data_IF_527636257762
#
_entry.id   IF_527636257762
#
_cell.length_a   1.000
_cell.length_b   1.000
_cell.length_c   1.000
_cell.angle_alpha   90.00
_cell.angle_beta   90.00
_cell.angle_gamma   90.00
#
_symmetry.space_group_name_H-M   'P 1'
#
loop_
_entity.id
_entity.type
_entity.pdbx_description
1 polymer ?
#
# COMPACT_ATOMS: atom_id res chain seq x y z
N UNK A 1 -22.10 2.70 -23.55
CA UNK A 1 -21.60 2.82 -22.23
C UNK A 1 -20.65 2.76 -22.12
N UNK A 2 -19.51 1.97 -22.43
CA UNK A 2 -18.24 2.19 -22.94
C UNK A 2 -17.83 3.46 -23.26
N UNK A 3 -18.30 3.81 -23.96
CA UNK A 3 -17.84 5.28 -24.36
C UNK A 3 -18.17 6.51 -23.53
N UNK A 4 -18.99 6.14 -22.35
CA UNK A 4 -19.01 7.37 -21.35
C UNK A 4 -18.15 7.06 -20.76
N UNK A 5 -16.84 5.89 -20.44
CA UNK A 5 -15.63 5.73 -19.51
C UNK A 5 -14.31 6.43 -20.31
N UNK A 6 -14.00 7.78 -19.38
CA UNK A 6 -13.03 8.20 -20.29
C UNK A 6 -12.04 8.85 -19.32
N UNK A 7 -11.25 7.29 -18.90
CA UNK A 7 -10.01 7.43 -18.42
C UNK A 7 -9.09 8.64 -18.87
N UNK A 8 -8.04 9.09 -17.85
CA UNK A 8 -7.04 10.00 -18.36
C UNK A 8 -5.68 9.30 -18.75
N UNK A 9 -5.66 8.32 -18.64
CA UNK A 9 -4.27 7.15 -18.96
C UNK A 9 -5.24 5.84 -19.91
N UNK A 10 -4.38 6.12 -20.98
CA UNK A 10 -4.78 5.21 -22.19
C UNK A 10 -4.90 3.74 -21.72
N UNK A 11 -5.80 2.47 -22.11
CA UNK A 11 -5.64 1.56 -21.98
C UNK A 11 -5.82 0.96 -20.18
N UNK A 12 -6.60 2.20 -19.73
CA UNK A 12 -7.24 1.54 -18.28
C UNK A 12 -8.97 1.07 -18.78
N UNK A 13 -8.70 -0.27 -18.95
CA UNK A 13 -10.63 -1.28 -18.95
C UNK A 13 -11.22 -0.57 -17.85
N UNK A 14 -12.73 -0.62 -17.83
CA UNK A 14 -13.43 -1.30 -16.52
C UNK A 14 -13.52 -2.27 -16.46
N UNK A 15 -13.42 -2.95 -15.01
CA UNK A 15 -13.42 -3.69 -13.85
C UNK A 15 -14.29 -4.19 -13.54
N UNK A 16 -15.11 -5.11 -13.29
CA UNK A 16 -16.34 -5.38 -11.86
C UNK A 16 -15.60 -5.33 -10.84
N UNK A 17 -16.32 -4.53 -9.71
CA UNK A 17 -15.68 -4.59 -8.08
C UNK A 17 -14.98 -3.34 -8.48
N UNK A 18 -14.11 -2.90 -9.11
CA UNK A 18 -12.93 -1.67 -9.01
C UNK A 18 -13.86 -0.62 -8.94
N UNK A 19 -12.92 0.19 -8.39
CA UNK A 19 -13.38 1.53 -8.41
C UNK A 19 -12.11 2.51 -9.19
N UNK A 20 -12.82 3.76 -9.61
CA UNK A 20 -12.37 4.54 -9.94
C UNK A 20 -12.95 6.31 -9.82
N UNK A 21 -12.24 6.85 -10.13
CA UNK A 21 -12.34 8.67 -9.86
C UNK A 21 -14.12 8.82 -10.42
N UNK A 22 -15.09 9.49 -10.45
CA UNK A 22 -16.35 9.41 -10.81
C UNK A 22 -16.49 10.32 -11.75
N UNK A 23 -14.75 11.37 -11.98
CA UNK A 23 -14.48 12.22 -13.21
C UNK A 23 -14.60 12.11 -14.43
N UNK A 24 -14.18 10.24 -14.98
CA UNK A 24 -14.01 9.12 -15.72
C UNK A 24 -15.40 8.66 -16.29
N UNK A 25 -15.99 9.08 -15.99
CA UNK A 25 -17.60 9.53 -16.28
C UNK A 25 -18.24 10.23 -16.99
N UNK A 26 -18.94 10.37 -18.21
CA UNK A 26 -19.32 11.20 -19.10
C UNK A 26 -20.43 11.03 -18.96
N UNK A 27 -21.52 12.17 -19.52
CA UNK A 27 -22.71 12.30 -19.95
C UNK A 27 -23.63 12.44 -18.54
N UNK A 28 -23.19 12.10 -17.47
CA UNK A 28 -23.96 11.85 -16.30
C UNK A 28 -24.26 13.47 -15.52
N UNK A 29 -25.37 14.27 -15.18
CA UNK A 29 -25.64 15.18 -14.42
C UNK A 29 -25.03 15.23 -13.15
N UNK A 30 -24.65 16.26 -12.66
CA UNK A 30 -23.82 16.31 -10.97
C UNK A 30 -22.11 16.04 -11.53
N UNK A 31 -21.62 15.10 -12.79
CA UNK A 31 -20.62 14.49 -12.38
C UNK A 31 -19.71 15.82 -13.54
N UNK A 32 -18.61 15.96 -12.47
CA UNK A 32 -17.21 16.73 -13.23
C UNK A 32 -15.97 15.94 -13.69
N UNK A 33 -15.61 16.12 -14.71
CA UNK A 33 -13.79 15.58 -14.56
C UNK A 33 -13.00 15.59 -13.69
N UNK A 34 -13.13 16.91 -12.91
CA UNK A 34 -12.15 17.29 -11.60
C UNK A 34 -12.70 16.16 -10.26
N UNK A 35 -13.66 15.73 -10.57
CA UNK A 35 -14.08 14.73 -9.20
C UNK A 35 -13.92 13.56 -9.26
N UNK A 36 -13.05 13.44 -8.41
CA UNK A 36 -11.56 12.33 -7.56
C UNK A 36 -12.63 11.44 -7.09
N UNK A 37 -14.11 11.82 -6.38
CA UNK A 37 -14.59 10.75 -5.55
C UNK A 37 -14.87 9.37 -6.26
N UNK A 38 -14.54 8.51 -5.42
CA UNK A 38 -14.60 6.92 -5.85
C UNK A 38 -16.43 6.47 -6.16
N UNK A 39 -16.23 5.85 -7.09
CA UNK A 39 -17.08 5.01 -8.20
C UNK A 39 -16.92 3.60 -8.31
N UNK A 40 -18.06 2.36 -7.38
CA UNK A 40 -17.86 0.98 -8.04
C UNK A 40 -18.33 1.16 -9.11
N UNK A 41 -17.68 -0.25 -10.10
CA UNK A 41 -18.02 -0.83 -11.29
C UNK A 41 -18.77 -2.01 -10.59
N UNK A 42 -20.16 -1.93 -10.99
CA UNK A 42 -20.88 -3.14 -10.00
C UNK A 42 -21.14 -4.35 -11.13
N UNK A 43 -21.20 -4.09 -12.47
CA UNK A 43 -20.95 -4.93 -13.80
C UNK A 43 -20.50 -3.94 -15.20
N UNK A 44 -20.02 -4.88 -15.78
CA UNK A 44 -19.32 -4.17 -17.44
C UNK A 44 -20.16 -5.54 -18.22
N UNK A 45 -21.18 -4.82 -19.09
CA UNK A 45 -21.58 -5.74 -19.86
C UNK A 45 -21.06 -5.09 -21.44
N UNK A 46 -21.16 -5.74 -22.63
CA UNK A 46 -20.97 -5.51 -24.07
C UNK A 46 -20.90 -3.84 -24.57
N UNK A 47 -22.19 -3.50 -24.12
CA UNK A 47 -22.94 -2.51 -24.18
C UNK A 47 -22.82 -1.04 -22.89
N UNK A 48 -23.13 -2.05 -21.86
CA UNK A 48 -23.60 -1.50 -20.78
C UNK A 48 -22.13 -1.10 -19.88
N UNK A 49 -22.38 -0.20 -19.00
CA UNK A 49 -21.53 -0.33 -17.65
C UNK A 49 -22.72 0.70 -16.41
N UNK A 50 -22.45 -0.49 -15.57
CA UNK A 50 -23.40 0.15 -14.38
C UNK A 50 -22.65 0.31 -13.10
N UNK A 51 -22.62 1.88 -12.73
CA UNK A 51 -21.71 2.60 -11.72
C UNK A 51 -22.92 2.64 -10.46
N UNK A 52 -21.81 2.27 -9.23
CA UNK A 52 -22.45 2.67 -7.97
C UNK A 52 -21.74 4.16 -7.50
N UNK A 53 -22.17 5.03 -7.60
CA UNK A 53 -21.64 6.36 -7.01
C UNK A 53 -22.05 6.71 -5.42
N UNK A 54 -22.42 5.64 -4.68
CA UNK A 54 -22.81 6.07 -3.72
C UNK A 54 -21.72 5.92 -2.78
N UNK A 55 -21.21 6.33 -1.32
CA UNK A 55 -20.16 6.25 -0.76
C UNK A 55 -19.53 4.62 -0.66
N UNK A 56 -18.63 4.40 -0.93
CA UNK A 56 -17.94 3.06 -0.46
C UNK A 56 -18.82 2.45 1.03
N UNK A 57 -19.09 3.05 1.78
CA UNK A 57 -19.79 2.35 2.81
C UNK A 57 -20.60 2.44 2.89
N UNK A 58 -21.84 3.25 1.58
CA UNK A 58 -23.42 2.96 1.41
C UNK A 58 -24.22 2.15 2.36
N UNK A 59 -24.75 2.08 2.81
CA UNK A 59 -25.63 0.71 3.33
C UNK A 59 -25.03 -0.49 4.33
N UNK A 60 -23.80 -0.02 4.52
CA UNK A 60 -23.09 -1.29 5.53
C UNK A 60 -23.07 -0.39 6.88
N UNK A 61 -23.62 -1.06 8.25
CA UNK A 61 -23.65 -0.57 9.29
C UNK A 61 -21.93 -0.70 9.83
N UNK A 62 -21.46 0.62 10.47
CA UNK A 62 -20.65 0.44 10.55
C UNK A 62 -20.31 1.49 11.96
N UNK A 63 -19.74 1.52 13.32
CA UNK A 63 -19.34 1.80 14.07
C UNK A 63 -18.04 2.71 14.24
N UNK A 64 -17.96 4.24 13.98
CA UNK A 64 -17.14 5.35 13.97
C UNK A 64 -16.59 5.72 15.74
N UNK A 65 -15.27 4.62 15.92
CA UNK A 65 -14.63 5.66 17.54
C UNK A 65 -13.43 6.46 16.58
N UNK A 66 -13.26 7.63 17.52
CA UNK A 66 -12.45 8.35 17.36
C UNK A 66 -11.96 8.83 18.48
N UNK A 67 -10.55 8.35 18.47
CA UNK A 67 -9.48 8.83 19.80
C UNK A 67 -8.59 10.18 19.25
N UNK A 68 -8.95 11.18 19.74
CA UNK A 68 -7.75 12.43 19.07
C UNK A 68 -6.96 12.35 19.95
N UNK A 69 -5.39 12.04 19.19
CA UNK A 69 -4.09 11.85 19.64
C UNK A 69 -3.60 12.79 20.10
N UNK A 70 -3.98 13.97 19.33
CA UNK A 70 -3.23 15.32 19.17
C UNK A 70 -3.40 16.34 18.95
N UNK A 71 -3.35 17.79 19.35
CA UNK A 71 -4.58 18.85 19.28
C UNK A 71 -3.70 19.61 19.24
N UNK A 72 -3.61 20.64 17.78
CA UNK A 72 -2.69 21.69 17.50
C UNK A 72 -3.55 23.18 17.84
N UNK A 73 -2.80 23.83 18.20
CA UNK A 73 -3.01 25.51 18.12
C UNK A 73 -3.55 26.01 16.78
N UNK A 74 -4.29 26.60 16.49
CA UNK A 74 -4.76 27.39 14.88
C UNK A 74 -3.50 28.62 14.82
N UNK A 75 -2.70 27.79 13.36
CA UNK A 75 -1.38 28.73 13.51
C UNK A 75 -1.35 30.17 12.63
N UNK A 76 -2.39 29.53 11.89
CA UNK A 76 -3.04 30.89 10.58
C UNK A 76 -4.50 30.97 10.63
N UNK A 77 -4.98 32.47 10.43
CA UNK A 77 -6.57 32.69 9.98
C UNK A 77 -6.35 32.68 8.25
N UNK A 78 -6.94 31.29 8.03
CA UNK A 78 -7.67 30.77 6.28
C UNK A 78 -8.47 31.03 6.42
N UNK A 79 -9.25 31.71 5.37
CA UNK A 79 -10.82 31.43 5.31
C UNK A 79 -11.33 30.51 5.16
N UNK A 80 -12.67 29.89 6.13
CA UNK A 80 -13.09 28.81 5.98
C UNK A 80 -13.58 27.86 4.97
N UNK A 81 -13.21 26.95 4.53
CA UNK A 81 -13.47 25.88 4.09
C UNK A 81 -14.61 24.83 4.73
N UNK A 82 -15.90 24.48 4.49
CA UNK A 82 -16.33 23.46 5.15
C UNK A 82 -15.63 22.30 4.53
N UNK A 83 -15.28 21.36 5.21
CA UNK A 83 -14.48 19.81 5.06
C UNK A 83 -15.67 18.76 5.33
N UNK A 84 -16.03 18.05 4.39
CA UNK A 84 -16.49 16.99 5.23
C UNK A 84 -16.03 16.01 5.55
N UNK A 85 -16.00 15.96 7.03
CA UNK A 85 -15.17 15.05 7.95
C UNK A 85 -15.44 13.86 7.83
N UNK A 86 -16.46 13.69 7.50
CA UNK A 86 -17.61 11.88 7.12
C UNK A 86 -17.07 11.70 6.47
N UNK A 87 -16.46 11.99 5.39
CA UNK A 87 -15.97 11.64 4.17
C UNK A 87 -14.35 11.72 4.03
N UNK A 88 -13.75 12.47 4.38
CA UNK A 88 -12.50 12.64 4.95
C UNK A 88 -12.08 11.15 6.10
N UNK A 89 -12.64 10.63 7.01
CA UNK A 89 -13.10 9.83 7.66
C UNK A 89 -12.97 9.04 6.89
N UNK A 90 -13.93 8.52 6.14
CA UNK A 90 -14.36 7.20 5.65
C UNK A 90 -13.37 6.67 4.35
N UNK A 91 -13.38 8.12 3.49
CA UNK A 91 -12.80 7.65 2.42
C UNK A 91 -11.43 7.10 2.56
N UNK A 92 -10.82 6.59 3.47
CA UNK A 92 -9.49 5.58 3.47
C UNK A 92 -9.53 4.69 2.71
N UNK A 93 -7.98 4.69 2.29
CA UNK A 93 -7.84 3.43 1.02
C UNK A 93 -8.25 1.97 2.41
N UNK A 94 -8.74 0.93 1.82
CA UNK A 94 -9.42 0.00 2.20
C UNK A 94 -10.64 0.14 3.26
N UNK A 95 -10.71 1.33 3.49
CA UNK A 95 -12.51 1.46 3.93
C UNK A 95 -13.41 1.55 2.72
N UNK A 96 -13.54 0.15 2.21
CA UNK A 96 -14.55 -0.27 1.36
C UNK A 96 -15.39 -1.88 1.77
N UNK A 97 -16.85 -1.54 1.48
CA UNK A 97 -17.63 -3.12 1.67
C UNK A 97 -16.85 -4.35 0.92
N UNK A 98 -16.37 -4.58 1.37
CA UNK A 98 -16.16 -6.50 0.72
C UNK A 98 -17.23 -6.79 -0.46
N UNK A 99 -17.01 -7.19 -1.87
CA UNK A 99 -17.88 -7.39 -2.20
C UNK A 99 -17.76 -8.89 -1.85
N UNK A 100 -18.71 -9.34 -2.31
CA UNK A 100 -19.27 -11.00 -2.03
C UNK A 100 -18.58 -11.62 -3.25
N UNK A 101 -18.62 -10.95 -4.67
CA UNK A 101 -17.46 -12.18 -5.77
C UNK A 101 -16.37 -11.46 -5.54
N UNK A 102 -15.68 -10.94 -4.34
CA UNK A 102 -14.08 -10.50 -4.97
C UNK A 102 -14.08 -9.18 -5.35
N UNK A 103 -13.18 -8.84 -5.64
CA UNK A 103 -12.67 -7.38 -6.85
C UNK A 103 -11.04 -8.51 -7.88
N UNK A 104 -11.55 -8.21 -8.73
CA UNK A 104 -10.63 -8.91 -10.12
C UNK A 104 -9.30 -7.42 -10.42
N UNK A 105 -8.22 -8.05 -9.53
CA UNK A 105 -6.90 -6.98 -9.62
C UNK A 105 -5.84 -7.73 -10.88
N UNK A 106 -6.63 -9.03 -11.61
CA UNK A 106 -6.00 -9.22 -12.33
C UNK A 106 -4.66 -10.59 -11.60
N UNK A 107 -4.62 -10.87 -10.67
CA UNK A 107 -3.36 -11.31 -9.99
C UNK A 107 -3.31 -12.86 -10.52
N UNK A 108 -3.85 -13.61 -11.11
CA UNK A 108 -4.06 -14.92 -11.83
C UNK A 108 -2.11 -15.24 -12.64
N UNK A 109 -1.86 -14.17 -12.53
CA UNK A 109 -0.33 -14.53 -13.08
C UNK A 109 0.28 -13.11 -12.79
N UNK A 110 1.88 -13.32 -13.61
CA UNK A 110 2.93 -12.16 -13.35
C UNK A 110 2.18 -10.83 -13.85
N UNK A 111 2.25 -9.65 -13.01
CA UNK A 111 1.74 -8.30 -13.36
C UNK A 111 2.87 -7.44 -13.97
N UNK A 112 1.97 -6.74 -14.89
CA UNK A 112 2.73 -5.97 -15.99
C UNK A 112 3.63 -5.37 -15.61
N UNK A 113 4.90 -4.98 -15.68
CA UNK A 113 5.78 -3.71 -15.31
C UNK A 113 5.92 -2.87 -16.84
N UNK A 114 5.79 -1.62 -16.52
CA UNK A 114 6.28 -0.65 -17.59
C UNK A 114 7.81 -1.18 -17.82
N UNK A 115 8.00 -0.95 -19.81
CA UNK A 115 8.88 -1.36 -20.29
C UNK A 115 10.15 0.09 -19.98
N UNK A 116 11.38 -0.50 -18.70
CA UNK A 116 12.17 0.17 -18.69
C UNK A 116 13.37 -0.49 -18.62
N UNK A 117 14.46 0.21 -17.34
CA UNK A 117 15.51 -0.96 -17.10
C UNK A 117 14.86 -1.95 -16.69
N UNK A 118 15.35 -3.12 -16.73
CA UNK A 118 15.02 -4.37 -15.71
C UNK A 118 15.28 -4.02 -13.91
N UNK A 119 14.72 -4.40 -13.47
CA UNK A 119 15.42 -4.20 -11.85
C UNK A 119 16.49 -4.13 -11.24
N UNK A 120 17.53 -5.38 -12.06
CA UNK A 120 19.07 -5.59 -11.99
C UNK A 120 19.81 -4.23 -12.17
N UNK A 121 19.11 -3.29 -13.65
CA UNK A 121 20.24 -2.39 -13.62
C UNK A 121 19.56 -1.31 -12.53
N UNK A 122 18.18 -0.92 -12.51
CA UNK A 122 17.51 -0.11 -11.34
C UNK A 122 18.09 -0.32 -10.08
N UNK A 123 18.37 -1.26 -9.79
CA UNK A 123 18.79 -1.59 -8.30
C UNK A 123 20.21 -1.87 -8.00
N UNK A 124 20.94 -1.68 -9.08
CA UNK A 124 22.46 -1.51 -8.75
C UNK A 124 22.73 -0.53 -8.41
N UNK A 125 22.61 0.62 -8.57
CA UNK A 125 22.74 1.79 -8.13
C UNK A 125 22.45 2.15 -6.61
N UNK A 126 23.34 2.26 -6.02
CA UNK A 126 22.57 2.59 -4.52
C UNK A 126 21.64 4.06 -4.48
N UNK A 127 20.48 3.77 -3.95
CA UNK A 127 19.97 5.26 -3.59
C UNK A 127 19.04 5.78 -1.99
N UNK A 128 20.16 5.73 -1.42
CA UNK A 128 20.18 6.76 -0.16
C UNK A 128 19.11 7.43 0.06
N UNK A 129 17.94 7.67 -0.40
CA UNK A 129 16.69 9.00 -0.37
C UNK A 129 15.83 8.42 0.38
N UNK A 130 15.12 9.61 1.57
CA UNK A 130 14.41 9.15 2.02
C UNK A 130 13.06 8.96 1.31
N UNK A 131 11.88 7.37 1.33
CA UNK A 131 11.08 7.20 0.74
C UNK A 131 9.79 7.82 0.97
N UNK A 132 9.86 8.17 2.25
CA UNK A 132 8.42 9.21 2.94
C UNK A 132 9.12 10.42 3.71
N UNK A 133 8.09 11.18 4.27
CA UNK A 133 8.78 12.17 5.29
C UNK A 133 8.85 11.41 6.73
N UNK A 134 9.51 12.29 7.65
CA UNK A 134 10.03 12.06 8.98
C UNK A 134 8.80 11.38 9.74
N UNK A 135 7.48 12.02 8.96
CA UNK A 135 6.47 11.82 10.38
C UNK A 135 5.80 10.09 10.11
N UNK A 136 5.73 9.97 8.72
CA UNK A 136 5.51 8.94 8.28
C UNK A 136 6.35 7.72 9.01
N UNK A 137 7.74 8.41 8.79
CA UNK A 137 8.95 6.71 9.26
C UNK A 137 8.49 7.13 10.77
N UNK A 138 7.80 7.87 11.15
CA UNK A 138 7.60 7.76 12.12
C UNK A 138 6.59 6.66 13.00
N UNK A 139 5.58 7.17 12.22
CA UNK A 139 4.13 6.52 12.04
C UNK A 139 4.28 5.25 11.85
N UNK A 140 5.19 4.46 11.10
CA UNK A 140 5.53 3.69 10.82
C UNK A 140 6.51 2.68 11.59
N UNK A 141 7.57 3.36 12.20
CA UNK A 141 7.62 2.90 13.34
C UNK A 141 7.31 2.82 14.25
N UNK A 142 6.22 3.31 15.04
CA UNK A 142 5.07 3.25 15.87
C UNK A 142 4.62 2.06 15.89
N UNK A 143 3.48 1.82 14.50
CA UNK A 143 3.05 0.80 13.96
C UNK A 143 3.71 -0.69 14.05
N UNK A 144 5.18 -0.88 13.95
CA UNK A 144 5.96 -2.13 13.68
C UNK A 144 6.47 -2.23 15.53
N UNK A 145 6.55 -0.99 16.24
CA UNK A 145 6.73 -1.26 17.92
C UNK A 145 5.34 -2.22 18.37
N UNK A 146 4.32 -2.00 17.73
CA UNK A 146 3.03 -2.20 18.39
C UNK A 146 3.24 -3.75 17.98
N UNK A 147 3.78 -3.85 16.46
CA UNK A 147 2.47 -5.18 15.32
C UNK A 147 4.08 -6.21 16.27
N UNK A 148 5.16 -6.01 16.35
CA UNK A 148 6.43 -6.68 16.73
C UNK A 148 6.55 -7.06 18.12
N UNK A 149 5.95 -6.49 18.74
CA UNK A 149 6.13 -6.67 20.57
C UNK A 149 6.23 -8.28 20.12
N UNK A 150 7.44 -8.39 21.15
CA UNK A 150 7.55 -9.73 21.96
C UNK A 150 8.14 -10.84 20.48
N UNK A 151 8.57 -10.02 19.09
CA UNK A 151 9.15 -10.87 18.22
C UNK A 151 10.26 -10.70 17.78
N UNK A 152 11.51 -11.56 17.64
CA UNK A 152 12.94 -11.31 17.53
C UNK A 152 14.02 -11.83 16.25
N UNK A 153 13.11 -12.92 15.65
CA UNK A 153 13.49 -13.03 14.40
C UNK A 153 12.73 -12.61 13.39
N UNK A 154 12.99 -11.49 12.59
CA UNK A 154 12.37 -11.03 11.95
C UNK A 154 12.92 -10.77 10.64
N UNK A 155 12.47 -10.85 9.31
CA UNK A 155 13.02 -10.78 8.07
C UNK A 155 12.34 -9.49 7.38
N UNK A 156 12.88 -8.76 6.74
CA UNK A 156 12.91 -7.66 5.73
C UNK A 156 13.02 -7.87 5.09
N UNK A 157 11.70 -7.87 3.77
CA UNK A 157 11.94 -8.41 2.37
C UNK A 157 12.11 -6.88 1.74
N UNK A 158 12.67 -6.81 0.21
CA UNK A 158 13.32 -6.07 -0.50
C UNK A 158 13.96 -5.04 0.65
N UNK A 159 14.34 -4.95 1.39
CA UNK A 159 15.33 -4.30 2.32
C UNK A 159 16.36 -3.49 1.69
N UNK A 160 16.33 -2.23 1.93
CA UNK A 160 17.46 -1.66 1.66
C UNK A 160 18.28 -0.51 2.69
N UNK A 161 18.65 0.55 2.36
CA UNK A 161 19.54 1.10 3.67
C UNK A 161 18.82 1.80 4.72
N UNK A 162 17.74 1.65 4.77
CA UNK A 162 16.79 1.94 5.94
C UNK A 162 15.74 0.85 6.43
N UNK A 163 15.47 0.23 7.45
CA UNK A 163 14.29 -0.46 7.74
C UNK A 163 13.69 0.50 8.77
N UNK A 164 12.38 0.60 9.01
CA UNK A 164 11.55 1.26 9.58
C UNK A 164 11.50 0.62 10.84
N UNK A 165 12.31 -0.30 11.54
CA UNK A 165 11.84 -0.89 12.67
C UNK A 165 12.22 -0.35 13.99
N UNK A 166 11.67 -0.33 14.96
CA UNK A 166 11.65 -0.41 16.38
C UNK A 166 13.19 -0.30 16.69
N UNK A 167 13.71 0.71 17.75
CA UNK A 167 15.07 0.83 18.11
C UNK A 167 15.40 -0.56 18.83
N UNK A 168 16.48 -1.22 18.46
CA UNK A 168 16.98 -2.10 18.95
C UNK A 168 16.38 -3.69 18.59
N UNK A 169 15.48 -3.69 17.56
CA UNK A 169 15.18 -4.65 16.69
C UNK A 169 16.04 -5.24 15.93
N UNK A 170 16.87 -6.02 15.62
CA UNK A 170 17.45 -6.31 14.15
C UNK A 170 16.44 -7.39 13.19
N UNK A 171 17.11 -7.18 12.12
CA UNK A 171 16.28 -7.94 11.41
C UNK A 171 17.10 -8.78 10.06
N UNK A 172 17.23 -10.02 9.62
CA UNK A 172 17.27 -10.60 8.47
C UNK A 172 17.33 -9.47 7.33
N UNK A 173 18.21 -8.76 6.49
CA UNK A 173 17.48 -8.80 5.40
C UNK A 173 17.44 -9.35 3.76
N UNK A 174 16.47 -8.86 2.99
CA UNK A 174 17.10 -9.26 1.72
C UNK A 174 16.30 -8.20 0.81
N UNK A 175 17.32 -8.02 0.07
CA UNK A 175 17.05 -7.09 -1.24
C UNK A 175 18.05 -7.39 -2.17
N UNK A 176 17.74 -6.39 -3.23
CA UNK A 176 18.90 -6.38 -4.30
C UNK A 176 20.10 -5.42 -4.42
N UNK A 177 20.41 -4.75 -3.10
CA UNK A 177 21.21 -4.03 -3.40
C UNK A 177 22.23 -3.82 -1.53
N UNK A 178 23.54 -4.82 -2.09
CA UNK A 178 24.08 -5.38 -0.90
C UNK A 178 24.39 -3.85 -0.36
N UNK A 179 24.88 -2.56 -1.01
CA UNK A 179 25.86 -1.48 -0.81
C UNK A 179 24.73 -0.81 0.47
N UNK A 180 23.36 -0.89 0.40
CA UNK A 180 22.24 0.20 0.51
C UNK A 180 22.10 -0.68 1.89
N UNK A 181 21.93 -2.33 1.72
CA UNK A 181 21.69 -3.27 2.94
C UNK A 181 23.01 -3.23 4.18
N UNK A 182 24.21 -3.09 3.52
CA UNK A 182 25.16 -2.95 4.68
C UNK A 182 25.57 -1.99 5.25
N UNK A 183 24.41 -0.75 4.91
CA UNK A 183 25.14 -0.11 6.11
C UNK A 183 23.46 0.67 6.97
N UNK A 184 22.63 -0.26 6.94
CA UNK A 184 21.08 -0.68 7.14
C UNK A 184 21.76 -1.04 9.04
N UNK A 185 21.63 -0.06 9.92
CA UNK A 185 22.07 -0.67 11.20
C UNK A 185 20.95 -1.75 11.37
N UNK A 186 19.52 -1.54 11.23
CA UNK A 186 18.45 -2.59 11.42
C UNK A 186 18.91 -3.90 11.44
N UNK A 187 19.61 -4.28 10.39
CA UNK A 187 20.05 -5.27 9.91
C UNK A 187 21.31 -6.03 10.35
N UNK A 188 21.10 -7.28 10.78
CA UNK A 188 22.28 -8.28 11.10
C UNK A 188 22.00 -9.01 10.12
N UNK A 189 22.20 -9.38 9.25
CA UNK A 189 22.58 -10.35 8.15
C UNK A 189 21.89 -9.79 6.85
N UNK A 190 22.48 -9.97 5.77
CA UNK A 190 21.69 -9.50 4.35
C UNK A 190 22.44 -10.63 3.45
N UNK A 191 20.76 -10.84 2.33
CA UNK A 191 21.03 -11.76 1.42
C UNK A 191 20.73 -11.64 0.02
N UNK A 192 21.16 -11.03 -0.77
CA UNK A 192 21.22 -10.87 -2.48
C UNK A 192 19.77 -11.29 -2.90
N UNK A 193 18.64 -10.87 -3.52
CA UNK A 193 18.34 -12.08 -4.14
C UNK A 193 16.81 -10.86 -4.94
N UNK A 194 16.47 -11.36 -6.15
CA UNK A 194 15.78 -10.70 -6.91
C UNK A 194 14.53 -11.65 -6.77
N UNK A 195 13.20 -11.12 -6.17
CA UNK A 195 12.20 -11.42 -5.81
C UNK A 195 10.99 -11.89 -6.83
N UNK A 196 11.36 -11.30 -7.86
CA UNK A 196 11.09 -10.70 -9.49
C UNK A 196 11.37 -11.77 -10.46
N UNK A 197 12.45 -12.36 -10.49
CA UNK A 197 13.39 -13.34 -11.01
C UNK A 197 12.84 -14.36 -10.38
N UNK A 198 13.09 -14.82 -8.84
CA UNK A 198 12.60 -16.13 -8.36
C UNK A 198 12.27 -15.43 -7.22
N UNK A 199 10.17 -15.83 -7.05
CA UNK A 199 9.89 -15.96 -5.88
C UNK A 199 10.37 -16.51 -4.50
N UNK A 200 11.01 -17.55 -4.51
CA UNK A 200 11.71 -18.47 -3.33
C UNK A 200 12.44 -17.60 -2.55
N UNK A 201 12.21 -17.94 -1.21
CA UNK A 201 12.98 -17.21 -0.44
C UNK A 201 14.08 -18.30 0.13
N UNK A 202 14.99 -17.88 0.23
CA UNK A 202 16.36 -18.61 0.50
C UNK A 202 17.15 -18.74 1.85
N UNK A 203 15.44 -19.45 2.73
CA UNK A 203 15.29 -19.57 4.31
C UNK A 203 14.89 -20.69 4.58
N UNK A 204 15.02 -21.43 5.35
CA UNK A 204 14.26 -22.81 5.62
C UNK A 204 13.09 -22.10 6.08
N UNK A 205 11.65 -23.56 6.48
CA UNK A 205 10.66 -23.33 6.39
C UNK A 205 10.42 -22.87 8.57
N UNK A 206 9.90 -22.05 8.63
CA UNK A 206 9.43 -21.69 9.96
C UNK A 206 10.75 -21.07 10.67
N UNK A 207 11.47 -20.57 9.65
CA UNK A 207 13.08 -19.54 10.16
C UNK A 207 12.57 -18.48 10.92
N UNK A 208 11.36 -17.75 10.98
CA UNK A 208 10.96 -16.57 11.36
C UNK A 208 9.77 -16.40 12.09
N UNK A 209 9.57 -15.47 13.08
CA UNK A 209 8.59 -14.98 13.78
C UNK A 209 7.83 -13.71 13.25
N UNK A 210 8.43 -12.66 12.42
CA UNK A 210 7.87 -12.12 11.70
C UNK A 210 8.64 -11.65 10.09
N UNK A 211 7.88 -11.40 9.58
CA UNK A 211 8.01 -11.01 8.23
C UNK A 211 7.47 -9.51 7.58
N UNK A 212 8.65 -8.84 7.28
CA UNK A 212 7.88 -7.29 6.77
C UNK A 212 8.42 -6.97 5.96
N UNK A 213 7.58 -5.91 4.78
CA UNK A 213 7.69 -5.27 3.78
C UNK A 213 7.47 -4.27 3.66
N UNK A 214 8.54 -2.89 3.59
CA UNK A 214 8.58 -1.37 3.77
C UNK A 214 8.40 -1.22 2.46
N UNK A 215 7.66 0.07 1.99
CA UNK A 215 7.38 1.00 0.38
C UNK A 215 8.12 -0.16 -0.51
N UNK A 216 7.22 -1.03 -0.85
CA UNK A 216 8.39 -2.01 -1.95
C UNK A 216 7.22 -2.88 -2.44
N UNK A 217 6.00 -3.22 -1.60
CA UNK A 217 5.03 -4.20 -2.13
C UNK A 217 4.49 -4.15 -3.57
N UNK A 218 4.35 -2.60 -4.34
CA UNK A 218 4.25 -1.85 -5.32
C UNK A 218 4.94 -2.55 -6.25
N UNK A 219 6.11 -2.90 -6.14
CA UNK A 219 7.57 -3.47 -7.45
C UNK A 219 7.14 -5.08 -7.61
N UNK A 220 6.32 -5.86 -6.86
CA UNK A 220 6.50 -7.05 -6.97
C UNK A 220 5.45 -7.61 -8.08
N UNK A 221 6.23 -8.33 -9.30
CA UNK A 221 5.28 -9.13 -10.45
C UNK A 221 4.76 -10.02 -9.64
N UNK A 222 4.82 -10.75 -8.62
CA UNK A 222 4.00 -12.34 -8.85
C UNK A 222 4.09 -12.23 -6.90
N UNK A 223 3.07 -10.90 -6.59
CA UNK A 223 2.91 -10.79 -4.80
C UNK A 223 2.69 -11.52 -3.79
N UNK A 224 1.46 -12.77 -4.92
CA UNK A 224 0.94 -13.95 -4.23
C UNK A 224 1.63 -15.02 -4.02
N UNK A 225 3.13 -14.76 -4.86
CA UNK A 225 4.14 -16.29 -4.90
C UNK A 225 4.50 -16.14 -3.75
N UNK A 226 5.10 -14.69 -3.25
CA UNK A 226 6.19 -13.94 -2.61
C UNK A 226 5.12 -14.05 -1.16
N UNK A 227 4.19 -14.20 -1.14
CA UNK A 227 3.09 -13.72 0.39
C UNK A 227 3.16 -15.87 1.10
N UNK A 228 3.20 -16.64 -0.53
CA UNK A 228 3.20 -17.90 0.17
C UNK A 228 4.44 -18.24 0.55
N UNK A 229 5.40 -17.94 -0.12
CA UNK A 229 6.82 -18.20 0.63
C UNK A 229 7.28 -17.59 1.87
N UNK A 230 6.75 -16.22 1.94
CA UNK A 230 6.68 -15.32 3.32
C UNK A 230 5.90 -16.22 4.61
N UNK A 231 4.89 -16.91 3.91
CA UNK A 231 4.15 -17.83 5.32
C UNK A 231 4.97 -19.01 5.13
N UNK A 232 5.81 -19.44 4.73
CA UNK A 232 6.46 -20.78 4.07
C UNK A 232 7.48 -20.97 5.50
N UNK A 233 8.18 -20.07 5.45
CA UNK A 233 9.37 -19.00 6.43
C UNK A 233 8.98 -18.04 7.53
N UNK A 234 7.75 -18.74 7.93
CA UNK A 234 6.98 -18.20 8.73
C UNK A 234 6.83 -19.31 10.19
N UNK A 235 7.15 -19.43 10.98
CA UNK A 235 6.51 -20.57 12.15
C UNK A 235 4.50 -20.03 12.46
N UNK A 236 4.05 -21.01 12.60
CA UNK A 236 2.71 -21.04 12.90
C UNK A 236 2.46 -19.74 14.16
N UNK A 237 1.11 -19.14 13.75
CA UNK A 237 1.20 -17.61 14.15
C UNK A 237 2.04 -16.67 14.10
N UNK A 238 3.07 -17.14 13.11
CA UNK A 238 3.80 -15.84 12.70
C UNK A 238 3.33 -14.93 12.31
N UNK A 239 3.88 -13.28 12.16
CA UNK A 239 2.80 -12.15 11.51
C UNK A 239 3.65 -11.62 9.83
N UNK A 240 3.20 -11.52 8.76
CA UNK A 240 3.59 -11.10 7.89
C UNK A 240 3.01 -9.65 7.80
N UNK A 241 4.00 -8.23 7.34
CA UNK A 241 3.32 -6.77 7.41
C UNK A 241 3.76 -6.19 6.27
N UNK A 242 3.25 -5.93 5.17
CA UNK A 242 2.93 -5.35 4.60
C UNK A 242 2.53 -3.41 4.64
N UNK A 243 3.72 -2.91 4.15
CA UNK A 243 3.79 -1.35 4.46
C UNK A 243 3.84 -0.58 3.41
N UNK A 244 2.82 0.33 2.73
CA UNK A 244 3.14 1.21 2.21
C UNK A 244 2.50 2.31 2.22
N UNK A 245 3.04 3.57 1.14
CA UNK A 245 2.46 4.82 0.86
C UNK A 245 2.42 4.87 -0.34
N UNK A 246 1.68 6.40 -0.70
CA UNK A 246 1.16 7.36 -1.83
C UNK A 246 2.88 7.34 -2.54
N UNK A 247 3.62 6.91 -2.49
CA UNK A 247 5.08 7.22 -3.48
C UNK A 247 5.32 6.33 -3.82
N UNK A 248 6.14 6.07 -5.14
CA UNK A 248 7.06 5.02 -5.54
C UNK A 248 7.52 5.69 -6.87
N UNK A 249 8.37 4.73 -6.84
CA UNK A 249 9.18 4.81 -8.45
C UNK A 249 8.30 3.78 -9.51
N UNK A 250 7.83 5.72 -10.55
CA UNK A 250 6.94 5.19 -11.75
C UNK A 250 7.56 4.08 -12.47
N UNK A 251 8.63 3.76 -12.65
CA UNK A 251 9.72 2.83 -13.78
C UNK A 251 9.39 1.99 -13.35
N UNK A 252 9.04 1.85 -12.16
CA UNK A 252 9.10 0.70 -11.55
C UNK A 252 8.20 0.16 -10.75
N UNK A 253 7.13 0.63 -10.32
CA UNK A 253 6.08 0.11 -10.16
C UNK A 253 4.87 -1.26 -10.95
N UNK A 254 4.30 -1.83 -10.65
CA UNK A 254 4.03 -2.99 -11.34
C UNK A 254 2.81 -1.63 -11.75
N UNK A 255 1.87 -2.05 -12.97
CA UNK A 255 1.07 -1.19 -14.50
C UNK A 255 -0.29 -0.66 -13.41
N UNK A 256 -0.42 -1.82 -12.69
CA UNK A 256 -2.13 -1.59 -11.73
C UNK A 256 -1.86 -1.10 -11.04
N UNK A 257 -1.23 -1.05 -10.09
CA UNK A 257 -1.01 0.06 -8.51
C UNK A 257 -0.54 1.29 -9.32
N UNK A 258 -0.30 1.79 -10.27
CA UNK A 258 -0.53 3.26 -10.63
C UNK A 258 -1.49 3.84 -11.16
N UNK A 259 -2.42 2.36 -11.90
CA UNK A 259 -3.81 2.79 -12.29
C UNK A 259 -4.81 2.45 -11.65
N UNK A 260 -4.60 1.95 -10.17
CA UNK A 260 -5.36 1.69 -8.68
C UNK A 260 -6.00 3.66 -8.42
N UNK A 261 -7.16 3.92 -7.99
CA UNK A 261 -7.62 4.57 -7.55
C UNK A 261 -6.95 4.56 -6.10
N UNK A 262 -6.30 5.18 -5.27
CA UNK A 262 -5.74 5.30 -4.23
C UNK A 262 -6.65 4.40 -2.63
N UNK A 263 -7.38 4.97 -2.96
CA UNK A 263 -8.69 3.95 -2.04
C UNK A 263 -8.69 2.49 -2.10
N UNK A 264 -8.46 2.02 -3.61
CA UNK A 264 -8.31 0.25 -4.17
C UNK A 264 -6.99 -0.27 -3.43
N UNK A 265 -5.65 0.37 -2.97
CA UNK A 265 -4.51 0.01 -2.89
C UNK A 265 -4.30 -0.93 -1.68
N UNK A 266 -4.54 -0.08 -0.57
CA UNK A 266 -5.48 -1.90 0.87
C UNK A 266 -5.63 -2.85 0.41
N UNK A 267 -6.59 -2.75 -0.06
CA UNK A 267 -7.76 -3.37 -0.59
C UNK A 267 -6.87 -4.78 -2.29
N UNK A 268 -6.36 -4.47 -2.70
CA UNK A 268 -5.34 -5.00 -3.32
C UNK A 268 -4.49 -5.72 -2.75
N UNK A 269 -3.35 -4.81 -1.49
CA UNK A 269 -2.54 -5.98 -0.94
C UNK A 269 -3.20 -6.79 0.27
N UNK A 270 -4.61 -6.83 0.66
CA UNK A 270 -5.47 -7.22 1.65
C UNK A 270 -6.06 -8.62 0.11
N UNK A 271 -6.14 -8.49 -0.82
CA UNK A 271 -6.40 -9.49 -1.61
C UNK A 271 -5.31 -10.71 -1.85
N UNK A 272 -4.10 -10.08 -2.32
CA UNK A 272 -2.68 -10.64 -2.47
C UNK A 272 -2.73 -11.62 -1.27
N UNK A 273 -3.09 -10.96 0.40
CA UNK A 273 -2.86 -12.31 1.12
C UNK A 273 -4.00 -13.39 1.02
N UNK A 274 -5.30 -13.50 0.91
CA UNK A 274 -6.26 -14.12 0.56
C UNK A 274 -6.03 -14.78 -0.03
N UNK A 275 -5.93 -14.26 -1.71
CA UNK A 275 -5.06 -15.32 -2.46
C UNK A 275 -4.05 -16.28 -2.18
N UNK A 276 -2.92 -15.63 -1.30
CA UNK A 276 -2.09 -16.94 -1.05
C UNK A 276 -2.56 -17.89 -0.06
N UNK A 277 -4.06 -17.44 0.47
CA UNK A 277 -4.61 -19.16 1.10
C UNK A 277 -3.52 -19.49 2.55
N UNK A 278 -2.61 -18.60 3.13
CA UNK A 278 -1.75 -19.12 4.45
C UNK A 278 -1.95 -18.34 5.39
N UNK A 279 -3.16 -16.96 5.13
CA UNK A 279 -3.00 -16.14 6.70
C UNK A 279 -4.58 -16.07 6.83
N UNK A 280 -4.50 -16.08 8.24
CA UNK A 280 -6.13 -16.08 9.23
C UNK A 280 -5.86 -14.14 9.49
N UNK A 281 -7.00 -13.66 9.80
CA UNK A 281 -7.17 -12.13 10.26
C UNK A 281 -6.34 -11.09 9.96
N UNK A 282 -6.57 -11.10 8.36
CA UNK A 282 -5.87 -9.79 7.81
C UNK A 282 -6.64 -8.57 8.27
N UNK A 283 -5.43 -7.71 8.69
CA UNK A 283 -6.18 -6.40 9.10
C UNK A 283 -5.40 -5.58 8.26
N UNK A 284 -6.33 -4.16 8.02
CA UNK A 284 -5.58 -3.11 7.36
C UNK A 284 -5.82 -1.85 8.57
N UNK A 285 -4.83 -1.00 8.15
CA UNK A 285 -5.09 0.43 9.00
C UNK A 285 -4.32 1.41 7.87
N UNK A 286 -5.00 2.75 7.91
CA UNK A 286 -4.36 3.53 6.74
C UNK A 286 -4.62 4.73 7.75
N UNK A 287 -3.31 5.86 7.97
CA UNK A 287 -3.15 6.47 9.15
C UNK A 287 -2.62 7.90 8.17
N UNK A 288 -3.40 8.94 8.05
CA UNK A 288 -3.74 9.76 7.40
C UNK A 288 -3.64 11.32 7.92
N UNK A 289 -3.36 12.55 7.08
CA UNK A 289 -3.61 13.90 7.62
C UNK A 289 -2.91 14.12 8.77
N UNK A 290 -2.10 13.52 9.54
CA UNK A 290 -0.91 14.20 10.26
C UNK A 290 -0.17 15.56 9.48
N UNK A 291 0.09 16.54 10.11
CA UNK A 291 0.97 17.68 9.54
C UNK A 291 1.97 17.24 9.47
N UNK A 292 2.79 18.08 7.80
CA UNK A 292 4.10 17.51 7.48
C UNK A 292 5.12 18.54 8.49
N UNK A 293 6.23 17.64 8.51
CA UNK A 293 7.21 18.25 9.45
C UNK A 293 7.77 19.73 8.72
N UNK A 294 8.10 20.66 9.49
CA UNK A 294 8.63 21.77 8.83
C UNK A 294 10.51 21.26 8.65
N UNK A 295 10.46 20.78 7.10
CA UNK A 295 12.20 20.51 7.47
C UNK A 295 12.38 21.22 5.66
N UNK A 296 13.26 22.24 6.24
CA UNK A 296 13.59 22.35 4.18
C UNK A 296 14.45 22.04 3.51
N UNK A 297 15.00 20.35 4.43
CA UNK A 297 15.13 19.62 3.11
C UNK A 297 14.50 18.26 2.54
N UNK A 298 13.15 18.48 3.37
CA UNK A 298 12.13 17.83 1.98
C UNK A 298 11.73 18.63 1.33
N UNK A 299 12.10 18.20 0.12
CA UNK A 299 11.49 18.53 -1.28
C UNK A 299 10.26 19.41 -1.58
N UNK A 300 9.37 18.40 -1.21
CA UNK A 300 7.64 19.14 -0.78
C UNK A 300 7.11 20.04 0.64
N UNK A 301 8.38 20.88 1.22
CA UNK A 301 7.96 21.55 2.26
C UNK A 301 8.25 22.83 1.98
N UNK A 302 7.68 23.65 1.74
CA UNK A 302 5.86 23.72 2.53
C UNK A 302 4.85 23.58 1.52
N UNK A 303 4.83 23.38 0.14
CA UNK A 303 3.85 22.89 -1.22
C UNK A 303 2.94 21.67 -0.64
N UNK A 304 3.64 20.93 0.33
CA UNK A 304 2.68 20.41 0.77
C UNK A 304 2.15 20.21 2.53
N UNK A 305 0.55 20.47 2.73
CA UNK A 305 0.51 20.57 4.30
C UNK A 305 0.06 19.15 4.74
N UNK A 306 0.36 18.17 4.45
CA UNK A 306 0.18 16.78 5.31
C UNK A 306 1.64 15.87 4.83
N UNK A 307 1.92 15.10 5.76
CA UNK A 307 2.80 14.39 6.03
C UNK A 307 2.26 12.99 4.95
N UNK A 308 3.01 12.15 4.52
CA UNK A 308 2.68 11.19 3.32
C UNK A 308 1.90 9.90 4.26
N UNK A 309 1.33 9.69 3.52
CA UNK A 309 0.00 8.50 4.25
C UNK A 309 0.99 7.41 4.94
N UNK A 310 0.58 6.58 5.66
CA UNK A 310 0.84 5.41 5.86
C UNK A 310 -0.25 4.35 6.08
N UNK A 311 -0.01 3.43 5.25
CA UNK A 311 -1.13 2.09 5.35
C UNK A 311 0.14 1.25 5.45
N UNK A 312 -1.02 0.14 6.35
CA UNK A 312 -0.87 -1.10 6.21
C UNK A 312 -1.67 -2.24 6.08
N UNK A 313 -0.97 -3.71 6.04
CA UNK A 313 -2.12 -4.74 5.66
C UNK A 313 -0.98 -5.66 6.42
N UNK A 314 -2.42 -6.73 7.55
CA UNK A 314 -1.05 -7.97 8.05
C UNK A 314 -1.80 -8.81 8.06
N UNK A 315 -1.31 -10.41 8.11
CA UNK A 315 -1.87 -11.14 8.04
C UNK A 315 -0.81 -12.13 9.17
N UNK A 316 -1.26 -13.42 9.94
CA UNK A 316 -1.08 -14.57 10.79
C UNK A 316 -1.07 -15.68 10.12
N UNK A 317 0.04 -16.08 10.00
CA UNK A 317 -0.05 -17.58 9.35
C UNK A 317 -0.69 -18.41 10.11
N UNK A 318 -1.72 -19.36 9.62
CA UNK A 318 -2.65 -20.01 10.41
C UNK A 318 -2.05 -20.94 10.73
N UNK A 319 -2.41 -21.73 12.20
CA UNK A 319 -1.72 -22.85 13.24
C UNK A 319 -1.48 -24.18 12.34
#
# INVERSE_FOLDING_TARGET
ARRNFRPPVEGIVPATGRFYPQGVLRGLPGVYPQNIKPFRVVRVDDDALVADLNHPLAGVEAMLEIEPLEVWPKQAEFGGQCQDWICALTDGPGLKRRNAAGTDFGMDGPLEKPMGAGDAAFYATPRKVPHVDSQARRNIERLYGRLLKGRSRVLDLMAGWQSHLPEGLQAAGLGMNSEEMGENPALSSVVVHDLNADPTLPFGDRSFDAVVCSLSVEYLVRPVDVLREAARVLEPGGLCVVVFSHRWFPDQAVRIWTELHEFERAAMVAEMFRLSGRFDAVATLSERGWPRPMDARDRYYPMVQHSDPVHAVWGTVSA
#
